data_IF_074935170237
#
_entry.id   IF_074935170237
#
_cell.length_a   1.000
_cell.length_b   1.000
_cell.length_c   1.000
_cell.angle_alpha   90.00
_cell.angle_beta   90.00
_cell.angle_gamma   90.00
#
_symmetry.space_group_name_H-M   'P 1'
#
loop_
_entity.id
_entity.type
_entity.pdbx_description
1 polymer ?
#
# COMPACT_ATOMS: atom_id res chain seq x y z
N UNK A 1 -19.18 2.67 3.17
CA UNK A 1 -17.71 2.26 3.38
C UNK A 1 -17.29 1.26 4.34
N UNK A 2 -16.77 -0.11 4.18
CA UNK A 2 -16.10 -0.49 5.39
C UNK A 2 -15.45 -0.23 6.58
N UNK A 3 -15.33 -0.39 7.87
CA UNK A 3 -14.73 -0.28 8.91
C UNK A 3 -13.17 -0.06 8.81
N UNK A 4 -12.68 -1.58 7.49
CA UNK A 4 -11.37 -2.21 7.19
C UNK A 4 -10.99 -1.15 6.31
N UNK A 5 -11.95 -1.11 5.12
CA UNK A 5 -11.54 0.11 4.11
C UNK A 5 -11.01 1.74 4.69
N UNK A 6 -12.06 2.14 6.19
CA UNK A 6 -11.21 2.86 6.41
C UNK A 6 -10.00 2.97 7.38
N UNK A 7 -10.22 2.06 8.27
CA UNK A 7 -8.54 2.48 8.71
C UNK A 7 -7.47 2.03 8.07
N UNK A 8 -7.73 1.38 6.47
CA UNK A 8 -6.57 1.06 5.70
C UNK A 8 -6.59 2.69 5.20
N UNK A 9 -7.82 3.28 4.97
CA UNK A 9 -7.23 4.87 4.43
C UNK A 9 -6.54 5.30 5.41
N UNK A 10 -7.09 5.13 6.14
CA UNK A 10 -6.35 6.72 7.61
C UNK A 10 -4.98 6.30 7.77
N UNK A 11 -4.62 5.30 7.45
CA UNK A 11 -3.42 4.69 7.65
C UNK A 11 -2.87 4.81 6.51
N UNK A 12 -3.50 4.94 5.23
CA UNK A 12 -2.63 5.86 4.25
C UNK A 12 -2.05 7.08 4.30
N UNK A 13 -3.20 7.71 4.83
CA UNK A 13 -3.20 9.20 4.78
C UNK A 13 -2.25 10.03 6.00
N UNK A 14 -1.99 8.79 6.84
CA UNK A 14 -1.01 9.13 7.77
C UNK A 14 0.63 9.21 7.12
N UNK A 15 1.06 8.84 5.93
CA UNK A 15 2.01 8.72 5.43
C UNK A 15 2.40 10.17 4.85
N UNK A 16 1.10 10.92 4.43
CA UNK A 16 1.20 12.49 4.17
C UNK A 16 0.94 12.92 4.48
N UNK A 17 1.33 14.54 4.45
CA UNK A 17 1.47 15.59 5.57
C UNK A 17 -0.39 16.36 5.32
N UNK A 18 -0.94 15.59 6.16
CA UNK A 18 -2.18 15.80 6.37
C UNK A 18 -2.09 17.77 7.05
N UNK A 19 -2.98 18.63 6.53
CA UNK A 19 -3.37 20.28 7.61
C UNK A 19 -4.30 19.30 8.79
N UNK A 20 -4.03 20.53 9.41
CA UNK A 20 -4.66 20.81 11.08
C UNK A 20 -6.14 20.35 10.39
N UNK A 21 -6.72 21.12 9.45
CA UNK A 21 -8.03 20.84 9.33
C UNK A 21 -8.85 19.34 9.31
N UNK A 22 -7.44 18.94 7.86
CA UNK A 22 -7.81 17.08 7.65
C UNK A 22 -7.76 16.51 9.03
N UNK A 23 -6.61 16.66 9.49
CA UNK A 23 -6.40 15.73 10.94
C UNK A 23 -7.90 15.87 11.68
N UNK A 24 -8.43 16.99 11.98
CA UNK A 24 -9.33 17.23 13.07
C UNK A 24 -10.83 16.40 12.30
N UNK A 25 -10.64 16.58 10.87
CA UNK A 25 -11.98 15.76 9.68
C UNK A 25 -11.76 14.27 10.15
N UNK A 26 -10.49 13.53 10.13
CA UNK A 26 -10.27 12.18 10.43
C UNK A 26 -10.78 11.52 11.69
N UNK A 27 -10.60 12.71 12.81
CA UNK A 27 -10.65 12.24 14.21
C UNK A 27 -12.31 12.09 14.29
N UNK A 28 -13.02 13.15 13.94
CA UNK A 28 -14.03 13.38 13.74
C UNK A 28 -15.16 12.62 13.17
N UNK A 29 -14.72 11.90 12.07
CA UNK A 29 -15.09 10.71 11.18
C UNK A 29 -14.58 9.30 11.60
N UNK A 30 -13.66 9.22 12.92
CA UNK A 30 -13.54 7.97 13.31
C UNK A 30 -14.36 8.54 14.41
N UNK A 31 -14.61 8.86 15.08
CA UNK A 31 -15.71 9.22 16.23
C UNK A 31 -17.11 9.03 15.52
N UNK A 32 -17.36 9.68 14.76
CA UNK A 32 -18.68 9.46 14.10
C UNK A 32 -18.92 7.73 14.02
N UNK A 33 -17.84 7.43 13.23
CA UNK A 33 -17.93 5.78 12.62
C UNK A 33 -17.82 4.65 13.84
N UNK A 34 -17.18 5.27 14.99
CA UNK A 34 -17.53 4.23 16.51
C UNK A 34 -18.66 4.20 17.13
N UNK A 35 -19.49 5.82 16.90
CA UNK A 35 -21.01 5.54 16.99
C UNK A 35 -21.82 4.98 16.41
N UNK A 36 -21.99 5.28 15.21
CA UNK A 36 -22.93 5.04 13.95
C UNK A 36 -22.43 3.86 13.27
N UNK A 37 -21.61 3.20 13.42
CA UNK A 37 -20.81 1.85 12.45
C UNK A 37 -21.02 2.47 11.39
N UNK A 38 -21.09 3.78 10.81
CA UNK A 38 -21.47 4.35 9.58
C UNK A 38 -20.95 5.46 9.36
N UNK A 39 -20.68 6.00 8.61
CA UNK A 39 -20.10 7.54 7.91
C UNK A 39 -21.28 7.76 6.96
N UNK A 40 -21.43 9.22 7.04
CA UNK A 40 -22.21 9.56 5.83
C UNK A 40 -21.64 9.86 4.65
N UNK A 41 -22.42 9.24 3.23
CA UNK A 41 -22.06 9.77 2.45
C UNK A 41 -21.23 10.44 1.64
N UNK A 42 -21.39 11.88 2.02
CA UNK A 42 -20.78 13.20 2.42
C UNK A 42 -18.97 12.73 3.20
N UNK A 43 -19.62 12.25 4.29
CA UNK A 43 -17.87 11.82 4.40
C UNK A 43 -16.98 10.82 4.11
N UNK A 44 -17.59 9.96 3.43
CA UNK A 44 -17.17 9.19 2.17
C UNK A 44 -16.36 9.78 1.15
N UNK A 45 -17.21 10.38 1.06
CA UNK A 45 -16.86 11.15 -0.72
C UNK A 45 -15.61 11.91 -0.63
N UNK A 46 -16.23 12.99 0.92
CA UNK A 46 -14.65 13.99 1.18
C UNK A 46 -13.52 13.23 1.75
N UNK A 47 -13.63 12.28 2.14
CA UNK A 47 -12.53 11.12 2.66
C UNK A 47 -11.76 10.87 1.40
N UNK A 48 -12.63 9.87 0.55
CA UNK A 48 -12.05 9.40 -1.19
C UNK A 48 -11.29 10.60 -1.84
N UNK A 49 -11.76 11.58 -1.61
CA UNK A 49 -11.27 12.61 -2.50
C UNK A 49 -10.64 13.24 -1.92
N UNK A 50 -10.21 13.22 -0.29
CA UNK A 50 -9.25 13.78 0.21
C UNK A 50 -7.62 12.63 -0.04
N UNK A 51 -7.99 11.26 0.08
CA UNK A 51 -7.29 10.10 0.07
C UNK A 51 -6.50 10.26 -1.90
N UNK A 52 -7.48 10.95 -2.76
CA UNK A 52 -7.01 10.55 -4.10
C UNK A 52 -6.32 12.21 -4.44
N UNK A 53 -6.76 13.46 -3.82
CA UNK A 53 -5.49 14.42 -3.60
C UNK A 53 -4.53 14.33 -2.93
N UNK A 54 -3.91 13.40 -2.13
CA UNK A 54 -2.95 13.13 -1.26
C UNK A 54 -2.13 12.15 -2.04
N UNK A 55 -2.86 11.17 -2.40
CA UNK A 55 -2.12 10.32 -3.29
C UNK A 55 -1.22 10.52 -4.66
N UNK A 56 -2.05 11.70 -5.36
CA UNK A 56 -1.76 12.64 -6.37
C UNK A 56 -0.08 13.76 -6.14
N UNK A 57 -0.28 13.84 -4.76
CA UNK A 57 0.75 14.37 -4.30
C UNK A 57 2.03 13.70 -4.13
N UNK A 58 3.32 14.05 -4.50
CA UNK A 58 3.92 12.85 -4.31
C UNK A 58 4.48 13.06 -2.49
N UNK A 59 4.01 11.98 -2.42
CA UNK A 59 4.22 10.80 -1.38
C UNK A 59 5.38 11.55 -0.81
N UNK A 60 5.88 12.08 0.96
CA UNK A 60 6.78 12.52 1.63
C UNK A 60 8.03 11.68 1.37
N UNK A 61 9.12 11.91 0.71
CA UNK A 61 10.20 10.92 0.46
C UNK A 61 10.69 10.02 2.01
N UNK A 62 9.88 9.95 2.56
CA UNK A 62 10.19 9.15 4.19
C UNK A 62 9.59 8.35 4.32
N UNK A 63 9.26 7.82 3.66
CA UNK A 63 8.25 6.48 3.80
C UNK A 63 9.13 5.66 2.62
N UNK A 64 9.98 5.53 3.23
CA UNK A 64 10.86 4.41 2.56
C UNK A 64 10.54 2.96 2.19
N UNK A 65 8.97 2.77 2.79
CA UNK A 65 8.39 1.41 3.32
C UNK A 65 7.09 1.36 2.41
N UNK A 66 6.92 1.84 1.23
CA UNK A 66 5.55 1.99 0.81
C UNK A 66 5.66 1.15 -1.05
N UNK A 67 6.75 1.20 -1.53
CA UNK A 67 6.90 0.60 -2.82
C UNK A 67 8.12 0.78 -3.23
N UNK A 68 9.20 -0.12 -2.02
CA UNK A 68 10.10 -0.78 -2.73
C UNK A 68 10.01 -2.07 -3.71
N UNK A 69 9.42 -2.30 -4.68
CA UNK A 69 9.68 -3.28 -5.70
C UNK A 69 11.06 -2.93 -5.07
N UNK A 70 11.74 -4.13 -4.65
CA UNK A 70 13.34 -4.61 -4.40
C UNK A 70 13.10 -5.19 -6.10
N UNK A 71 13.82 -4.71 -6.92
CA UNK A 71 14.25 -4.67 -8.15
C UNK A 71 15.62 -5.63 -7.92
N UNK A 72 15.21 -7.21 -7.36
CA UNK A 72 16.30 -7.51 -7.61
C UNK A 72 16.53 -7.97 -8.44
N UNK A 73 18.03 -8.08 -9.12
CA UNK A 73 18.69 -7.70 -10.27
C UNK A 73 18.26 -9.48 -10.94
N UNK A 74 17.29 -9.47 -11.80
CA UNK A 74 17.18 -10.98 -12.17
C UNK A 74 18.15 -11.75 -12.03
N UNK A 75 18.16 -12.87 -11.20
CA UNK A 75 18.93 -13.75 -11.08
C UNK A 75 18.66 -14.77 -12.04
N UNK A 76 20.16 -14.23 -13.08
CA UNK A 76 20.68 -14.98 -14.41
C UNK A 76 20.60 -16.52 -14.05
N UNK A 77 19.61 -17.02 -14.12
CA UNK A 77 19.70 -18.61 -14.32
C UNK A 77 20.86 -18.93 -14.38
N UNK A 78 21.43 -19.70 -13.79
CA UNK A 78 22.87 -20.61 -14.15
C UNK A 78 22.39 -21.85 -15.09
N UNK A 79 22.58 -21.47 -16.45
CA UNK A 79 22.66 -22.50 -17.07
C UNK A 79 22.99 -24.02 -16.27
N UNK A 80 21.53 -24.99 -16.22
CA UNK A 80 21.73 -25.84 -16.17
C UNK A 80 23.06 -26.91 -16.77
N UNK A 81 23.87 -27.63 -16.03
CA UNK A 81 25.09 -28.40 -16.48
C UNK A 81 24.31 -29.56 -17.29
N UNK A 82 24.19 -29.90 -18.39
CA UNK A 82 24.10 -31.02 -18.74
C UNK A 82 24.83 -32.20 -18.08
N UNK A 83 24.54 -32.57 -17.33
CA UNK A 83 25.13 -34.13 -16.85
C UNK A 83 24.46 -35.45 -18.04
N UNK A 84 25.54 -35.41 -19.44
CA UNK A 84 25.61 -36.44 -19.86
C UNK A 84 26.72 -37.50 -19.28
N UNK A 85 25.17 -38.57 -18.36
CA UNK A 85 26.27 -40.16 -17.78
C UNK A 85 26.27 -40.75 -19.36
N UNK A 86 26.85 -41.44 -18.82
CA UNK A 86 26.75 -43.55 -19.36
C UNK A 86 27.37 -42.98 -21.26
N UNK A 87 28.51 -44.09 -21.42
CA UNK A 87 29.06 -45.05 -20.77
C UNK A 87 30.19 -45.79 -21.32
N UNK A 88 31.16 -45.73 -21.15
CA UNK A 88 31.97 -46.81 -21.96
C UNK A 88 31.48 -48.23 -22.08
N UNK A 89 31.49 -48.69 -22.67
CA UNK A 89 31.07 -50.34 -23.11
C UNK A 89 31.84 -50.48 -24.32
N UNK A 90 32.99 -51.12 -23.58
CA UNK A 90 33.80 -52.12 -24.98
C UNK A 90 32.93 -53.20 -25.80
N UNK A 91 32.93 -53.81 -26.27
CA UNK A 91 32.83 -55.29 -26.63
C UNK A 91 34.00 -54.81 -27.79
#
# INVERSE_FOLDING_TARGET
MDKERLDWVLSGLNQYKLTKNEDEFIKSASGDFDQKQALTERQEVRLENLYKEKSKSKPNKKSSDYFTFQETPPKKARPRKAFAKDVLITS
#
